data_IF_095209004313
#
_entry.id   IF_095209004313
#
_cell.length_a   1.000
_cell.length_b   1.000
_cell.length_c   1.000
_cell.angle_alpha   90.00
_cell.angle_beta   90.00
_cell.angle_gamma   90.00
#
_symmetry.space_group_name_H-M   'P 1'
#
loop_
_entity.id
_entity.type
_entity.pdbx_description
1 polymer ?
#
# COMPACT_ATOMS: atom_id res chain seq x y z
N UNK A 1 29.86 -36.38 -23.06
CA UNK A 1 28.80 -36.67 -22.30
C UNK A 1 28.04 -36.20 -21.57
N UNK A 2 27.66 -35.28 -22.10
CA UNK A 2 27.31 -33.75 -20.75
C UNK A 2 26.20 -33.95 -20.36
N UNK A 3 26.03 -34.05 -19.14
CA UNK A 3 25.22 -34.11 -17.76
C UNK A 3 24.13 -32.57 -18.20
N UNK A 4 23.24 -32.83 -18.57
CA UNK A 4 21.85 -31.64 -18.85
C UNK A 4 21.51 -31.82 -17.01
N UNK A 5 22.22 -30.81 -16.26
CA UNK A 5 21.08 -31.01 -15.49
C UNK A 5 19.68 -30.36 -15.55
N UNK A 6 18.58 -30.72 -15.82
CA UNK A 6 17.27 -30.82 -15.35
C UNK A 6 17.07 -30.70 -13.91
N UNK A 7 17.65 -29.00 -13.71
CA UNK A 7 16.74 -28.49 -12.16
C UNK A 7 15.50 -28.62 -12.27
N UNK A 8 15.04 -29.74 -11.28
CA UNK A 8 13.26 -29.61 -11.14
C UNK A 8 12.52 -28.46 -10.43
N UNK A 9 13.01 -27.81 -10.20
CA UNK A 9 12.74 -26.38 -9.75
C UNK A 9 11.45 -25.59 -10.53
N UNK A 10 11.78 -25.57 -11.81
CA UNK A 10 11.72 -24.49 -12.99
C UNK A 10 10.10 -24.30 -13.41
N UNK A 11 9.89 -25.90 -13.39
CA UNK A 11 7.97 -26.61 -13.78
C UNK A 11 7.18 -26.02 -12.32
N UNK A 12 7.37 -26.50 -11.21
CA UNK A 12 6.85 -26.15 -10.10
C UNK A 12 6.45 -24.50 -9.51
N UNK A 13 6.72 -24.27 -10.44
CA UNK A 13 6.82 -22.36 -9.95
C UNK A 13 5.54 -21.99 -10.91
N UNK A 14 4.11 -21.31 -9.95
CA UNK A 14 3.12 -21.04 -10.64
C UNK A 14 3.08 -19.77 -11.51
N UNK A 15 2.64 -19.70 -12.62
CA UNK A 15 2.72 -18.48 -13.50
C UNK A 15 2.97 -17.39 -12.56
N UNK A 16 3.76 -16.32 -13.40
CA UNK A 16 3.74 -14.91 -12.32
C UNK A 16 2.05 -13.96 -12.02
N UNK A 17 1.13 -14.62 -13.02
CA UNK A 17 -0.30 -14.11 -12.85
C UNK A 17 -0.60 -14.64 -11.83
N UNK A 18 -0.65 -16.27 -11.45
CA UNK A 18 -1.43 -16.86 -10.43
C UNK A 18 -0.91 -16.46 -9.01
N UNK A 19 0.57 -16.34 -8.69
CA UNK A 19 1.37 -15.97 -7.74
C UNK A 19 0.66 -14.51 -7.26
N UNK A 20 0.92 -13.86 -8.72
CA UNK A 20 -0.12 -12.47 -7.93
C UNK A 20 -1.42 -12.29 -7.39
N UNK A 21 -2.32 -13.18 -7.97
CA UNK A 21 -3.47 -13.19 -7.98
C UNK A 21 -3.68 -13.80 -6.37
N UNK A 22 -3.27 -15.24 -6.14
CA UNK A 22 -2.97 -15.15 -4.37
C UNK A 22 -2.88 -14.60 -3.50
N UNK A 23 -1.35 -13.85 -3.96
CA UNK A 23 -0.81 -12.85 -2.90
C UNK A 23 -1.72 -11.18 -2.45
N UNK A 24 -2.39 -10.90 -3.87
CA UNK A 24 -3.24 -9.72 -3.85
C UNK A 24 -4.64 -10.00 -3.19
N UNK A 25 -5.19 -11.14 -3.32
CA UNK A 25 -6.50 -11.96 -2.29
C UNK A 25 -5.85 -11.98 -0.65
N UNK A 26 -4.31 -12.71 -0.65
CA UNK A 26 -4.35 -12.84 1.00
C UNK A 26 -4.21 -11.40 1.43
N UNK A 27 -3.51 -10.20 0.83
CA UNK A 27 -3.14 -8.98 1.12
C UNK A 27 -4.83 -8.07 1.30
N UNK A 28 -5.31 -8.65 0.03
CA UNK A 28 -6.80 -8.25 0.48
C UNK A 28 -7.43 -8.55 2.41
N UNK A 29 -8.03 -9.91 2.35
CA UNK A 29 -7.79 -10.21 3.57
C UNK A 29 -7.42 -9.85 5.04
N UNK A 30 -6.22 -9.67 4.70
CA UNK A 30 -5.57 -8.67 5.80
C UNK A 30 -5.85 -7.04 5.78
N UNK A 31 -5.66 -6.86 4.82
CA UNK A 31 -6.60 -5.17 5.07
C UNK A 31 -8.05 -5.57 5.72
N UNK A 32 -8.83 -6.36 5.18
CA UNK A 32 -10.20 -6.43 5.88
C UNK A 32 -9.67 -6.62 7.14
N UNK A 33 -9.11 -7.42 7.74
CA UNK A 33 -9.12 -8.23 8.80
C UNK A 33 -8.87 -6.67 9.92
N UNK A 34 -7.48 -5.64 9.52
CA UNK A 34 -7.21 -5.22 10.12
C UNK A 34 -7.90 -3.69 9.68
N UNK A 35 -8.85 -3.65 9.10
CA UNK A 35 -9.39 -2.42 8.93
C UNK A 35 -10.79 -3.09 9.81
N UNK A 36 -11.34 -3.71 10.26
CA UNK A 36 -12.40 -4.10 10.83
C UNK A 36 -11.77 -3.73 12.53
N UNK A 37 -10.24 -3.71 12.59
CA UNK A 37 -10.22 -3.09 14.22
C UNK A 37 -10.88 -2.34 14.97
N UNK A 38 -11.14 -2.02 15.77
CA UNK A 38 -11.32 -0.74 16.60
C UNK A 38 -10.46 0.24 17.72
N UNK A 39 -8.93 0.64 17.21
CA UNK A 39 -8.51 1.27 17.87
C UNK A 39 -9.38 2.28 19.08
N UNK A 40 -8.49 2.68 20.00
CA UNK A 40 -9.29 3.21 21.40
C UNK A 40 -8.48 4.48 21.29
N UNK A 41 -7.26 4.19 21.33
CA UNK A 41 -5.99 5.17 21.66
C UNK A 41 -5.80 5.57 20.50
N UNK A 42 -4.31 6.72 20.30
CA UNK A 42 -3.81 7.24 19.73
C UNK A 42 -2.69 6.63 18.90
N UNK A 43 -1.95 5.90 19.66
CA UNK A 43 -0.54 4.47 19.88
C UNK A 43 -1.35 2.89 19.00
N UNK A 44 -2.86 3.15 19.24
CA UNK A 44 -3.41 1.83 18.43
C UNK A 44 -4.14 1.89 16.57
N UNK A 45 -4.63 3.40 16.95
CA UNK A 45 -4.65 4.13 15.82
C UNK A 45 -3.52 4.45 14.66
N UNK A 46 -2.10 4.67 15.15
CA UNK A 46 -0.78 4.81 14.82
C UNK A 46 -0.70 3.24 14.26
N UNK A 47 -0.52 2.61 14.95
CA UNK A 47 0.22 0.84 14.45
C UNK A 47 -1.01 0.56 13.42
N UNK A 48 -2.07 0.42 13.96
CA UNK A 48 -3.34 0.51 12.83
C UNK A 48 -3.15 0.73 11.46
N UNK A 49 -2.60 1.74 11.29
CA UNK A 49 -2.26 2.69 10.45
C UNK A 49 -0.77 2.27 9.55
N UNK A 50 -0.33 1.99 10.43
CA UNK A 50 1.17 1.15 9.75
C UNK A 50 1.13 -0.25 9.26
N UNK A 51 0.00 -1.11 9.87
CA UNK A 51 0.22 -1.93 9.29
C UNK A 51 -1.05 -2.30 7.82
N UNK A 52 -1.82 -0.96 8.16
CA UNK A 52 -2.45 -0.68 6.41
C UNK A 52 -1.61 -0.35 5.65
N UNK A 53 -1.17 0.71 5.74
CA UNK A 53 0.02 1.15 4.90
C UNK A 53 1.38 0.24 4.40
N UNK A 54 2.01 -0.54 5.04
CA UNK A 54 2.42 -2.05 5.17
C UNK A 54 2.17 -3.04 4.06
N UNK A 55 0.73 -2.59 4.20
CA UNK A 55 -0.30 -4.09 3.31
C UNK A 55 -0.30 -3.64 2.43
N UNK A 56 -0.98 -2.27 1.80
CA UNK A 56 -1.01 -1.54 1.35
C UNK A 56 0.18 -1.34 -0.16
N UNK A 57 1.63 -1.25 0.76
CA UNK A 57 2.60 -0.88 -0.03
C UNK A 57 3.11 -2.23 -0.72
N UNK A 58 3.01 -3.36 0.00
CA UNK A 58 2.92 -4.83 -0.42
C UNK A 58 2.22 -5.17 -1.85
N UNK A 59 1.23 -5.19 -1.31
CA UNK A 59 -0.11 -5.25 -2.48
C UNK A 59 0.19 -4.62 -3.45
N UNK A 60 0.80 -3.49 -3.63
CA UNK A 60 1.60 -2.13 -5.21
C UNK A 60 3.26 -2.55 -5.42
N UNK A 61 3.60 -3.29 -4.97
CA UNK A 61 4.94 -4.62 -5.32
C UNK A 61 4.09 -5.37 -5.88
N UNK A 62 3.59 -6.44 -5.95
CA UNK A 62 3.21 -7.51 -6.86
C UNK A 62 2.46 -7.14 -7.92
N UNK A 63 1.52 -5.64 -7.52
CA UNK A 63 0.95 -5.22 -8.65
C UNK A 63 2.25 -4.77 -9.84
N UNK A 64 3.35 -4.18 -9.75
CA UNK A 64 4.42 -4.13 -10.30
C UNK A 64 5.10 -5.20 -10.65
N UNK A 65 4.98 -6.43 -9.85
CA UNK A 65 5.92 -7.64 -10.57
C UNK A 65 4.98 -8.15 -11.81
N UNK A 66 3.47 -8.09 -11.93
CA UNK A 66 2.70 -8.39 -13.17
C UNK A 66 3.13 -7.16 -13.95
N UNK A 67 2.93 -5.98 -14.12
CA UNK A 67 3.13 -5.01 -14.87
C UNK A 67 4.56 -4.97 -15.87
N UNK A 68 5.80 -5.78 -14.85
CA UNK A 68 7.33 -5.55 -15.58
C UNK A 68 7.40 -7.25 -16.02
N UNK A 69 6.39 -8.09 -15.17
CA UNK A 69 6.35 -9.77 -16.25
C UNK A 69 5.38 -9.51 -17.35
N UNK A 70 4.76 -8.67 -17.89
CA UNK A 70 3.80 -8.64 -18.74
C UNK A 70 4.55 -7.62 -19.63
N UNK A 71 6.05 -7.04 -19.72
CA UNK A 71 6.28 -6.16 -20.56
C UNK A 71 7.02 -6.57 -22.00
N UNK A 72 6.23 -6.74 -22.53
CA UNK A 72 6.90 -6.79 -24.24
C UNK A 72 6.13 -8.20 -24.46
N UNK A 73 5.02 -9.19 -23.47
CA UNK A 73 4.24 -10.18 -24.24
C UNK A 73 3.42 -9.06 -25.18
N UNK A 74 3.15 -9.82 -26.14
CA UNK A 74 1.96 -9.42 -27.16
C UNK A 74 0.81 -9.84 -26.81
N UNK A 75 0.60 -10.91 -26.22
CA UNK A 75 -0.43 -12.09 -25.90
C UNK A 75 -1.21 -11.36 -25.03
N UNK A 76 -0.70 -10.45 -23.67
CA UNK A 76 -1.71 -9.37 -23.11
C UNK A 76 -2.06 -8.62 -23.57
N UNK A 77 -3.68 -8.39 -23.40
CA UNK A 77 -4.38 -7.61 -24.13
C UNK A 77 -4.05 -6.25 -22.86
N UNK A 78 -4.21 -4.89 -23.69
CA UNK A 78 -3.72 -3.82 -23.02
C UNK A 78 -4.39 -3.51 -22.14
N UNK A 79 -5.77 -3.75 -21.97
CA UNK A 79 -6.90 -3.65 -21.29
C UNK A 79 -5.96 -4.06 -19.23
N UNK A 80 -5.70 -4.83 -19.65
CA UNK A 80 -5.15 -5.80 -18.48
C UNK A 80 -4.21 -5.29 -17.68
N UNK A 81 -3.26 -4.34 -18.80
CA UNK A 81 -1.77 -3.78 -18.55
C UNK A 81 -2.18 -2.52 -17.58
N UNK A 82 -3.10 -1.38 -18.73
CA UNK A 82 -3.62 -0.10 -17.90
C UNK A 82 -3.72 -0.98 -16.80
N UNK A 83 -5.10 -1.62 -16.73
CA UNK A 83 -5.97 -2.13 -14.87
C UNK A 83 -5.01 -2.11 -13.94
N UNK A 84 -3.45 -3.55 -14.20
CA UNK A 84 -2.30 -3.72 -13.22
C UNK A 84 -1.35 -2.33 -13.32
N UNK A 85 -1.40 -1.27 -14.22
CA UNK A 85 -0.46 -0.05 -13.86
C UNK A 85 -1.35 1.01 -12.55
N UNK A 86 -2.98 1.06 -12.57
CA UNK A 86 -3.63 1.44 -11.87
C UNK A 86 -3.53 1.25 -10.72
N UNK A 87 -3.90 -0.28 -10.50
CA UNK A 87 -3.83 -0.72 -9.25
C UNK A 87 -2.50 -0.62 -8.43
N UNK A 88 -1.17 -0.73 -9.59
CA UNK A 88 -0.32 -0.26 -8.44
C UNK A 88 0.33 1.33 -8.17
N UNK A 89 -0.40 1.99 -8.51
CA UNK A 89 -0.29 3.74 -8.45
C UNK A 89 -1.44 3.23 -7.21
N UNK A 90 -2.83 3.17 -7.40
CA UNK A 90 -4.15 3.24 -6.59
C UNK A 90 -3.36 2.59 -4.69
N UNK A 91 -2.76 1.44 -5.30
CA UNK A 91 -2.26 1.04 -3.58
C UNK A 91 -0.97 1.69 -3.21
N UNK A 92 -0.17 2.25 -3.87
CA UNK A 92 0.99 3.29 -3.85
C UNK A 92 0.50 4.48 -2.90
N UNK A 93 -0.60 5.33 -3.79
CA UNK A 93 -1.07 6.41 -2.87
C UNK A 93 -2.15 5.93 -1.48
N UNK A 94 -2.55 4.46 -1.61
CA UNK A 94 -2.88 4.16 -0.23
C UNK A 94 -1.74 3.95 0.90
N UNK A 95 -0.96 3.54 0.19
CA UNK A 95 -0.01 3.34 1.42
C UNK A 95 1.04 4.57 1.72
N UNK A 96 1.14 5.80 1.23
CA UNK A 96 1.05 7.22 1.22
C UNK A 96 0.58 7.62 2.21
N UNK A 97 -1.01 7.85 2.01
CA UNK A 97 -2.24 8.07 2.76
C UNK A 97 -2.16 7.37 4.46
N UNK A 98 -1.76 6.11 4.45
CA UNK A 98 -2.15 5.46 5.91
C UNK A 98 -0.60 5.55 6.26
N UNK A 99 0.76 5.90 5.59
CA UNK A 99 2.05 6.52 6.80
C UNK A 99 1.69 7.79 7.17
N UNK A 100 1.36 8.83 5.99
CA UNK A 100 1.10 10.05 7.03
C UNK A 100 -0.02 10.24 7.91
N UNK A 101 -1.17 9.52 8.00
CA UNK A 101 -1.95 8.82 9.06
C UNK A 101 -1.54 8.36 10.21
N UNK A 102 -0.49 7.41 10.23
CA UNK A 102 0.18 7.00 10.72
C UNK A 102 1.10 7.94 11.57
N UNK A 103 1.62 8.63 11.15
CA UNK A 103 2.73 9.78 11.89
C UNK A 103 1.45 10.84 12.65
N UNK A 104 0.31 11.32 11.92
CA UNK A 104 -0.03 12.12 12.66
C UNK A 104 -0.71 11.70 13.66
N UNK A 105 -1.60 10.38 14.12
CA UNK A 105 -1.81 9.62 15.52
C UNK A 105 -1.04 9.61 16.34
N UNK A 106 0.82 9.23 15.94
CA UNK A 106 1.57 9.05 16.42
C UNK A 106 1.89 10.14 17.43
N UNK A 107 1.84 11.01 16.44
CA UNK A 107 2.24 12.96 17.03
C UNK A 107 1.61 12.80 17.92
N UNK A 108 0.13 12.79 17.88
CA UNK A 108 -0.71 13.46 19.03
C UNK A 108 -0.83 12.18 20.14
N UNK A 109 -0.25 11.21 20.29
CA UNK A 109 -0.31 9.73 21.31
C UNK A 109 1.38 10.16 22.15
N UNK A 110 2.32 11.16 21.68
CA UNK A 110 3.46 11.74 22.11
C UNK A 110 3.18 12.70 22.43
N UNK A 111 1.71 13.49 22.65
CA UNK A 111 1.63 14.84 23.08
C UNK A 111 2.49 16.13 22.40
N UNK A 112 3.26 15.59 20.98
CA UNK A 112 3.99 16.84 20.38
C UNK A 112 2.73 17.54 19.90
N UNK A 113 3.26 19.00 19.14
CA UNK A 113 2.30 19.64 18.81
C UNK A 113 2.27 19.22 17.40
N UNK A 114 1.26 18.59 16.95
CA UNK A 114 0.96 18.55 15.45
C UNK A 114 0.61 20.30 15.06
N UNK A 115 1.92 20.33 13.89
CA UNK A 115 1.78 21.67 13.36
C UNK A 115 0.44 22.33 12.62
N UNK A 116 -0.56 21.29 12.99
CA UNK A 116 -1.88 22.24 12.33
C UNK A 116 -2.51 23.23 13.39
N UNK A 117 -2.42 23.48 14.90
CA UNK A 117 -2.59 24.30 15.80
C UNK A 117 -1.19 25.45 15.72
N UNK A 118 -0.49 25.44 15.21
CA UNK A 118 0.40 26.92 15.03
C UNK A 118 0.58 27.41 13.56
N UNK A 119 0.29 26.47 12.37
CA UNK A 119 -0.73 27.10 11.13
C UNK A 119 -2.01 27.45 11.22
N UNK A 120 -3.13 26.83 11.58
CA UNK A 120 -4.12 27.60 11.40
C UNK A 120 -4.64 28.72 12.12
N UNK A 121 -3.87 28.60 13.41
CA UNK A 121 -4.37 29.59 14.39
C UNK A 121 -3.48 31.19 13.96
N UNK A 122 -2.43 31.18 13.12
CA UNK A 122 -1.78 32.52 12.59
C UNK A 122 -2.58 32.54 11.42
N UNK A 123 -3.25 31.99 10.74
CA UNK A 123 -3.82 32.65 9.66
C UNK A 123 -5.32 33.05 9.79
N UNK A 124 -5.75 32.76 11.11
CA UNK A 124 -6.84 33.47 11.54
C UNK A 124 -6.59 34.88 12.31
N UNK A 125 -5.72 35.06 12.55
CA UNK A 125 -5.42 36.78 13.29
C UNK A 125 -4.58 37.68 12.18
N UNK A 126 -4.24 36.95 11.00
CA UNK A 126 -3.54 37.74 9.23
C UNK A 126 -5.12 37.68 8.87
N UNK A 127 -6.21 37.16 8.81
CA UNK A 127 -7.33 37.10 7.62
C UNK A 127 -8.11 38.34 8.00
N UNK A 128 -8.22 38.82 9.62
CA UNK A 128 -9.10 39.72 9.94
C UNK A 128 -10.73 39.13 9.96
N UNK A 129 -10.71 37.70 10.41
CA UNK A 129 -12.30 37.38 10.97
C UNK A 129 -12.73 37.34 12.12
N UNK A 130 -12.78 38.92 12.70
CA UNK A 130 -13.88 39.07 13.73
C UNK A 130 -15.19 38.19 13.62
N UNK A 131 -15.77 37.57 14.46
CA UNK A 131 -16.98 37.18 14.69
C UNK A 131 -17.33 37.72 16.13
#
# INVERSE_FOLDING_TARGET
MNAHSNNPTDRDRPAVADRVSAATDDYYRQFQAVSATRPTTDAERAERAEQLAMICARTAGWWRVLTTGTRGDSTVHRVYRHAAIAAECQERDRARFWRDLAADWRARAEQRPTSDAAGALSNWHELGVSA
#
